data_IF_274330192134
#
_entry.id   IF_274330192134
#
_cell.length_a   1.000
_cell.length_b   1.000
_cell.length_c   1.000
_cell.angle_alpha   90.00
_cell.angle_beta   90.00
_cell.angle_gamma   90.00
#
_symmetry.space_group_name_H-M   'P 1'
#
loop_
_entity.id
_entity.type
_entity.pdbx_description
1 polymer ?
#
# COMPACT_ATOMS: atom_id res chain seq x y z
N UNK A 1 11.26 -15.36 -10.77
CA UNK A 1 10.47 -14.46 -9.32
C UNK A 1 8.73 -13.79 -9.74
N UNK A 2 8.63 -14.01 -8.73
CA UNK A 2 7.15 -13.53 -8.46
C UNK A 2 7.25 -12.32 -7.65
N UNK A 3 6.59 -11.31 -8.06
CA UNK A 3 6.96 -10.30 -6.95
C UNK A 3 5.00 -9.84 -6.43
N UNK A 4 4.49 -9.83 -5.46
CA UNK A 4 3.47 -8.99 -5.13
C UNK A 4 3.23 -7.54 -4.37
N UNK A 5 2.62 -6.94 -4.90
CA UNK A 5 2.55 -5.85 -3.96
C UNK A 5 0.93 -5.68 -3.05
N UNK A 6 1.38 -5.81 -1.77
CA UNK A 6 0.11 -5.96 -0.87
C UNK A 6 -0.44 -4.69 -0.27
N UNK A 7 -1.59 -4.18 -0.08
CA UNK A 7 -1.99 -3.32 0.89
C UNK A 7 -2.57 -3.93 2.03
N UNK A 8 -1.88 -3.27 2.67
CA UNK A 8 -1.96 -4.07 4.37
C UNK A 8 -3.62 -3.18 5.25
N UNK A 9 -4.11 -2.29 4.63
CA UNK A 9 -5.44 -2.05 5.34
C UNK A 9 -4.85 -0.77 6.48
N UNK A 10 -5.39 -0.63 7.30
CA UNK A 10 -4.88 -0.11 8.45
C UNK A 10 -3.70 -0.25 9.05
N UNK A 11 -3.54 -1.78 8.83
CA UNK A 11 -2.51 -2.79 9.61
C UNK A 11 -3.16 -3.68 10.66
N UNK A 12 -4.57 -3.89 11.04
CA UNK A 12 -5.26 -4.34 11.64
C UNK A 12 -5.34 -5.69 10.41
N UNK A 13 -5.32 -6.72 11.64
CA UNK A 13 -5.79 -8.33 10.99
C UNK A 13 -7.05 -8.29 10.03
N UNK A 14 -7.94 -7.43 10.69
CA UNK A 14 -9.05 -7.83 10.44
C UNK A 14 -9.65 -6.96 9.38
N UNK A 15 -8.42 -5.92 8.85
CA UNK A 15 -8.99 -5.39 7.64
C UNK A 15 -7.67 -5.56 6.08
N UNK A 16 -6.99 -7.04 6.87
CA UNK A 16 -6.26 -7.61 5.80
C UNK A 16 -7.03 -8.19 5.21
N UNK A 17 -6.96 -8.24 3.48
CA UNK A 17 -8.00 -8.94 2.80
C UNK A 17 -7.49 -10.23 3.03
N UNK A 18 -8.41 -11.41 2.38
CA UNK A 18 -8.24 -13.02 2.76
C UNK A 18 -7.10 -13.35 1.83
N UNK A 19 -6.81 -12.86 0.28
CA UNK A 19 -5.75 -13.03 -1.03
C UNK A 19 -4.55 -12.07 -0.15
N UNK A 20 -4.33 -11.15 0.53
CA UNK A 20 -3.17 -10.11 0.93
C UNK A 20 -2.76 -11.54 2.12
N UNK A 21 -3.27 -12.01 2.99
CA UNK A 21 -3.29 -12.78 3.70
C UNK A 21 -2.19 -14.30 3.20
N UNK A 22 -3.21 -14.72 2.63
CA UNK A 22 -2.67 -15.85 1.12
C UNK A 22 -0.88 -15.69 0.73
N UNK A 23 -0.90 -14.19 0.32
CA UNK A 23 -0.05 -14.20 -0.66
C UNK A 23 1.27 -13.69 0.70
N UNK A 24 0.76 -13.16 1.92
CA UNK A 24 2.07 -12.61 2.50
C UNK A 24 2.50 -13.84 3.27
N UNK A 25 1.69 -15.79 3.63
CA UNK A 25 2.09 -16.68 4.07
C UNK A 25 3.22 -17.30 3.30
N UNK A 26 2.85 -17.39 1.93
CA UNK A 26 3.41 -17.76 0.53
C UNK A 26 4.67 -16.66 0.05
N UNK A 27 4.83 -15.55 0.29
CA UNK A 27 6.26 -14.99 0.44
C UNK A 27 7.56 -15.54 0.99
N UNK A 28 8.15 -15.92 0.56
CA UNK A 28 9.88 -16.03 1.38
C UNK A 28 10.49 -14.68 1.70
N UNK A 29 10.44 -13.43 1.38
CA UNK A 29 10.87 -12.14 1.79
C UNK A 29 10.05 -11.26 2.11
N UNK A 30 9.47 -10.40 2.57
CA UNK A 30 8.85 -9.20 3.00
C UNK A 30 9.37 -8.24 3.11
N UNK A 31 9.07 -7.20 2.13
CA UNK A 31 10.14 -5.67 1.86
C UNK A 31 9.02 -5.21 2.58
N UNK A 32 9.14 -3.53 2.86
CA UNK A 32 8.03 -2.50 2.81
C UNK A 32 8.48 -1.66 3.92
N UNK A 33 8.26 -0.68 5.18
CA UNK A 33 8.60 0.52 5.54
C UNK A 33 8.65 -0.17 6.92
N UNK A 34 9.38 -0.06 7.68
CA UNK A 34 9.72 -0.56 9.35
C UNK A 34 8.50 -0.98 9.44
N UNK A 35 7.94 0.29 10.16
CA UNK A 35 6.59 0.28 10.69
C UNK A 35 5.53 -1.06 10.53
N UNK A 36 5.33 -1.16 9.26
CA UNK A 36 4.48 -2.51 8.22
C UNK A 36 5.48 -3.60 8.63
N UNK A 37 6.52 -3.91 8.65
CA UNK A 37 7.07 -4.91 8.36
C UNK A 37 7.31 -5.52 10.06
N UNK A 38 7.33 -4.75 10.82
CA UNK A 38 7.58 -5.08 12.55
C UNK A 38 6.30 -5.13 13.03
N UNK A 39 4.81 -4.58 12.44
CA UNK A 39 3.68 -4.81 13.09
C UNK A 39 2.97 -6.03 12.55
N UNK A 40 3.57 -6.98 11.55
CA UNK A 40 3.40 -7.79 10.82
C UNK A 40 3.14 -9.21 12.18
N UNK A 41 2.16 -10.07 12.11
CA UNK A 41 2.31 -11.18 13.27
C UNK A 41 3.04 -12.06 12.87
N UNK A 42 3.51 -13.36 13.98
CA UNK A 42 4.28 -14.13 13.57
C UNK A 42 3.72 -14.81 12.98
N UNK A 43 2.76 -15.41 12.72
CA UNK A 43 2.25 -16.17 11.25
C UNK A 43 2.72 -15.93 10.07
N UNK A 44 3.44 -14.83 9.82
CA UNK A 44 3.89 -14.43 8.86
C UNK A 44 5.29 -14.72 8.52
N UNK A 45 5.96 -16.30 8.59
CA UNK A 45 7.03 -16.39 8.96
C UNK A 45 8.70 -15.92 7.62
N UNK A 46 8.22 -15.17 6.78
CA UNK A 46 9.02 -14.54 5.38
C UNK A 46 10.35 -14.03 6.69
N UNK A 47 11.15 -13.95 5.74
CA UNK A 47 12.37 -13.11 5.99
C UNK A 47 11.87 -11.48 5.56
N UNK A 48 12.08 -10.63 6.85
CA UNK A 48 11.63 -9.24 6.64
C UNK A 48 12.89 -8.49 6.21
N UNK A 49 12.60 -7.16 5.24
CA UNK A 49 13.70 -6.54 5.25
C UNK A 49 12.75 -5.11 5.11
N UNK A 50 13.59 -3.91 5.81
CA UNK A 50 13.17 -2.75 5.90
C UNK A 50 13.72 -2.01 4.62
N UNK A 51 12.68 -1.62 3.74
CA UNK A 51 12.88 -0.32 2.56
C UNK A 51 11.79 0.48 2.37
N UNK A 52 11.94 1.36 1.72
CA UNK A 52 10.61 2.05 0.93
C UNK A 52 11.27 2.62 0.04
N UNK A 53 12.40 3.16 -0.77
CA UNK A 53 13.27 3.58 -2.05
C UNK A 53 12.56 2.67 -2.69
N UNK A 54 11.78 3.25 -3.82
CA UNK A 54 11.70 2.65 -5.04
C UNK A 54 12.89 1.53 -5.76
N UNK A 55 13.60 2.39 -6.10
CA UNK A 55 15.37 1.84 -6.48
C UNK A 55 16.07 0.85 -5.62
N UNK A 56 15.88 0.77 -4.75
CA UNK A 56 16.44 -0.12 -3.47
C UNK A 56 15.45 -1.29 -3.30
N UNK A 57 14.12 -1.05 -3.19
CA UNK A 57 13.04 -2.27 -3.95
C UNK A 57 13.97 -3.09 -5.00
N UNK A 58 13.93 -2.18 -5.82
CA UNK A 58 13.70 -3.17 -6.75
C UNK A 58 15.34 -3.87 -7.08
N UNK A 59 16.21 -3.24 -6.78
CA UNK A 59 17.56 -4.06 -6.01
C UNK A 59 17.52 -5.10 -5.41
N UNK A 60 16.63 -4.81 -4.17
CA UNK A 60 16.17 -6.10 -3.53
C UNK A 60 15.88 -7.44 -4.01
N UNK A 61 14.53 -6.95 -4.73
CA UNK A 61 13.97 -8.12 -4.98
C UNK A 61 14.69 -9.02 -6.56
N UNK A 62 15.51 -8.16 -7.34
CA UNK A 62 16.57 -8.86 -8.74
C UNK A 62 17.35 -9.90 -7.59
N UNK A 63 18.01 -9.44 -6.44
CA UNK A 63 18.91 -10.22 -5.92
C UNK A 63 18.41 -11.58 -4.96
N UNK A 64 17.01 -11.28 -4.28
CA UNK A 64 16.60 -12.37 -3.75
C UNK A 64 15.96 -13.56 -4.81
N UNK A 65 15.36 -13.42 -5.96
CA UNK A 65 15.17 -14.25 -7.17
C UNK A 65 14.10 -15.50 -6.36
N UNK A 66 13.35 -15.24 -5.64
CA UNK A 66 12.13 -16.04 -4.58
C UNK A 66 11.07 -14.87 -4.70
N UNK A 67 9.80 -15.73 -4.47
CA UNK A 67 8.55 -15.00 -4.49
C UNK A 67 8.66 -13.80 -3.41
N UNK A 68 8.63 -12.50 -3.27
CA UNK A 68 8.38 -11.86 -2.63
C UNK A 68 7.47 -10.71 -2.57
N UNK A 69 6.91 -10.24 -1.23
CA UNK A 69 5.91 -9.49 -1.34
C UNK A 69 6.36 -8.16 -0.80
N UNK A 70 5.91 -7.04 -1.49
CA UNK A 70 5.88 -5.80 -0.72
C UNK A 70 4.42 -5.09 -0.67
N UNK A 71 4.89 -4.70 1.18
CA UNK A 71 3.96 -4.38 1.81
C UNK A 71 3.63 -2.64 2.00
N UNK A 72 2.50 -2.56 1.57
CA UNK A 72 2.39 -0.85 1.62
C UNK A 72 0.38 -0.53 2.68
N UNK A 73 0.40 0.37 3.21
CA UNK A 73 -0.21 0.83 4.18
C UNK A 73 -1.89 1.33 3.49
N UNK A 74 -3.02 1.46 3.86
CA UNK A 74 -4.25 1.32 2.91
C UNK A 74 -4.29 0.93 2.07
N UNK A 75 -4.34 1.51 0.24
CA UNK A 75 -4.64 0.66 -0.35
C UNK A 75 -3.67 1.18 -1.81
N UNK A 76 -2.99 -0.16 -2.13
CA UNK A 76 -1.82 0.47 -3.32
C UNK A 76 -2.28 1.35 -4.10
N UNK A 77 -3.55 1.28 -4.35
CA UNK A 77 -4.05 2.59 -5.73
C UNK A 77 -4.57 3.86 -5.30
N UNK A 78 -4.52 4.00 -4.16
CA UNK A 78 -4.83 5.19 -3.30
C UNK A 78 -3.52 5.87 -2.92
N UNK A 79 -2.96 7.07 -3.35
CA UNK A 79 -1.61 7.73 -3.57
C UNK A 79 -0.78 6.80 -2.28
N UNK A 80 -0.68 5.77 -2.71
CA UNK A 80 0.62 4.92 -2.33
C UNK A 80 1.93 4.69 -2.94
N UNK A 81 2.87 4.48 -2.55
CA UNK A 81 4.48 4.37 -3.38
C UNK A 81 4.48 3.02 -3.72
N UNK A 82 3.32 2.09 -4.17
CA UNK A 82 3.40 1.50 -4.81
C UNK A 82 3.33 1.53 -6.53
N UNK A 83 2.85 2.40 -7.10
CA UNK A 83 2.68 2.87 -8.21
C UNK A 83 4.16 3.46 -9.17
N UNK A 84 5.14 3.66 -8.21
CA UNK A 84 6.01 3.93 -8.49
C UNK A 84 7.04 2.51 -8.66
N UNK A 85 7.28 1.91 -7.88
CA UNK A 85 7.55 0.56 -7.96
C UNK A 85 7.33 -0.47 -9.02
N UNK A 86 5.97 -0.40 -8.82
CA UNK A 86 5.13 -0.99 -10.40
C UNK A 86 5.67 -0.59 -11.51
N UNK A 87 6.00 0.59 -11.53
CA UNK A 87 6.37 1.25 -12.91
C UNK A 87 7.55 0.91 -13.19
N UNK A 88 8.59 0.94 -12.18
CA UNK A 88 9.83 0.50 -12.58
C UNK A 88 10.03 -1.20 -12.62
N UNK A 89 9.57 -2.14 -11.75
CA UNK A 89 9.19 -3.23 -12.12
C UNK A 89 8.69 -3.98 -13.53
N UNK A 90 7.64 -3.36 -14.20
CA UNK A 90 7.36 -3.07 -15.18
C UNK A 90 7.77 -3.02 -16.61
N UNK A 91 9.07 -1.74 -16.42
CA UNK A 91 9.60 -1.36 -17.21
C UNK A 91 11.51 -2.55 -17.74
N UNK A 92 11.41 -3.33 -16.50
CA UNK A 92 12.17 -4.27 -16.39
C UNK A 92 11.76 -5.79 -16.93
N UNK A 93 10.22 -6.21 -17.06
CA UNK A 93 9.53 -7.33 -17.41
C UNK A 93 9.25 -8.31 -16.29
N UNK A 94 9.34 -7.38 -15.16
CA UNK A 94 8.93 -8.39 -14.28
C UNK A 94 7.45 -8.86 -14.15
N UNK A 95 6.64 -9.60 -14.53
CA UNK A 95 5.84 -9.52 -13.83
C UNK A 95 5.12 -9.63 -12.32
N UNK A 96 4.08 -8.64 -12.01
CA UNK A 96 3.66 -8.09 -10.72
C UNK A 96 2.13 -8.38 -10.50
N UNK A 97 2.39 -9.07 -9.50
CA UNK A 97 0.70 -9.23 -8.78
C UNK A 97 0.53 -8.00 -8.03
N UNK A 98 -0.65 -7.00 -8.23
CA UNK A 98 -0.93 -5.96 -7.20
C UNK A 98 -2.35 -6.66 -6.44
N UNK A 99 -2.58 -6.09 -5.08
CA UNK A 99 -3.56 -7.10 -4.04
C UNK A 99 -3.84 -5.16 -3.73
N UNK A 100 -5.05 -4.99 -3.52
CA UNK A 100 -5.60 -4.15 -2.99
C UNK A 100 -6.07 -4.68 -1.22
N UNK A 101 -6.55 -3.20 -0.71
CA UNK A 101 -6.65 -3.03 0.97
C UNK A 101 -7.66 -2.07 0.89
N UNK A 102 -8.00 -1.54 2.06
CA UNK A 102 -8.82 -0.40 2.59
C UNK A 102 -8.18 0.92 3.03
N UNK A 103 -8.08 1.46 2.19
CA UNK A 103 -7.53 2.88 2.26
C UNK A 103 -8.78 3.64 3.18
N UNK A 104 -7.92 4.52 3.84
CA UNK A 104 -8.06 5.46 5.26
C UNK A 104 -9.81 6.06 4.93
N UNK A 105 -9.67 6.50 3.69
CA UNK A 105 -11.05 6.98 3.12
C UNK A 105 -11.99 6.72 3.55
N UNK A 106 -12.12 5.05 3.23
CA UNK A 106 -13.29 3.76 3.17
C UNK A 106 -13.31 4.10 4.22
N UNK A 107 -12.27 3.79 5.47
CA UNK A 107 -12.71 3.39 7.07
C UNK A 107 -13.09 4.29 8.10
N UNK A 108 -12.58 5.70 7.22
CA UNK A 108 -13.48 6.87 7.75
C UNK A 108 -14.87 6.83 7.48
N UNK A 109 -15.46 7.09 6.51
CA UNK A 109 -16.62 6.81 5.70
C UNK A 109 -17.56 5.95 6.20
N UNK A 110 -17.13 4.68 6.73
CA UNK A 110 -17.68 3.71 7.06
C UNK A 110 -18.04 4.05 9.10
N UNK A 111 -17.12 4.35 9.52
CA UNK A 111 -16.97 4.87 10.89
C UNK A 111 -18.19 5.95 11.18
N UNK A 112 -18.20 7.02 9.77
CA UNK A 112 -18.99 7.93 9.98
C UNK A 112 -20.61 7.56 9.90
N UNK A 113 -20.78 6.41 8.81
CA UNK A 113 -21.82 5.97 7.82
C UNK A 113 -22.73 7.23 7.01
N UNK A 114 -21.22 7.76 5.99
CA UNK A 114 -21.57 8.40 4.74
C UNK A 114 -20.32 7.93 3.95
N UNK A 115 -21.55 7.65 2.75
CA UNK A 115 -21.19 7.56 1.80
C UNK A 115 -20.02 8.55 1.47
N UNK A 116 -18.98 8.18 0.56
CA UNK A 116 -17.83 9.06 0.29
C UNK A 116 -17.39 9.26 -1.38
N UNK A 117 -18.63 8.67 -2.05
CA UNK A 117 -18.78 8.60 -3.53
C UNK A 117 -18.14 10.24 -3.85
N UNK A 118 -18.69 11.45 -3.15
CA UNK A 118 -19.26 12.81 -3.75
C UNK A 118 -17.95 13.67 -2.98
N UNK A 119 -17.02 12.78 -2.15
CA UNK A 119 -15.39 13.72 -1.69
C UNK A 119 -15.11 14.40 -2.70
N UNK A 120 -14.33 15.29 -1.92
CA UNK A 120 -13.20 15.46 -2.77
C UNK A 120 -12.13 14.92 -1.69
N UNK A 121 -11.00 14.79 -3.02
CA UNK A 121 -10.10 13.24 -2.39
C UNK A 121 -8.70 14.31 -2.84
N UNK A 122 -7.87 14.61 -1.59
CA UNK A 122 -6.85 15.41 -1.25
C UNK A 122 -5.26 14.43 -0.79
N UNK A 123 -4.26 14.74 -1.29
CA UNK A 123 -3.29 14.04 -0.84
C UNK A 123 -2.51 15.57 -0.44
N UNK A 124 -2.20 15.61 1.00
CA UNK A 124 -0.59 16.71 0.69
C UNK A 124 0.79 15.67 1.12
N UNK A 125 0.57 14.86 1.32
CA UNK A 125 2.01 13.93 0.84
C UNK A 125 2.23 14.08 -0.32
N UNK A 126 3.27 14.73 -0.74
CA UNK A 126 4.43 14.82 -1.85
C UNK A 126 3.42 15.44 -2.98
N UNK A 127 2.23 15.57 -2.96
CA UNK A 127 1.73 16.26 -3.92
C UNK A 127 1.25 17.68 -3.83
N UNK A 128 1.00 18.38 -5.12
CA UNK A 128 0.39 20.03 -4.83
C UNK A 128 -1.16 19.37 -4.59
N UNK A 129 -1.89 19.58 -3.35
CA UNK A 129 -2.91 19.54 -2.93
C UNK A 129 -3.22 21.28 -2.47
N UNK A 130 -4.49 22.13 -3.15
CA UNK A 130 -4.77 23.15 -2.66
C UNK A 130 -5.86 22.83 -0.98
N UNK A 131 -5.74 23.36 0.01
CA UNK A 131 -6.63 22.59 0.94
C UNK A 131 -7.79 24.10 0.78
N UNK A 132 -7.25 25.03 0.32
CA UNK A 132 -8.75 25.94 0.74
C UNK A 132 -9.54 25.72 -0.81
N UNK A 133 -9.07 25.73 -1.85
CA UNK A 133 -9.61 25.62 -2.86
C UNK A 133 -10.54 24.20 -2.40
N UNK A 134 -9.88 23.16 -2.45
CA UNK A 134 -10.83 21.95 -2.01
C UNK A 134 -11.71 22.06 -1.16
N UNK A 135 -11.81 22.86 0.45
CA UNK A 135 -13.04 23.07 0.63
C UNK A 135 -14.33 24.13 0.09
N UNK A 136 -13.30 24.69 -0.79
CA UNK A 136 -14.70 25.89 -0.74
C UNK A 136 -15.45 25.27 -2.67
N UNK A 137 -14.72 24.00 -3.03
CA UNK A 137 -16.23 23.21 -3.74
C UNK A 137 -16.92 22.89 -3.20
N UNK A 138 -17.90 23.28 -1.43
CA UNK A 138 -18.86 22.88 -1.14
C UNK A 138 -19.13 21.74 -0.70
N UNK A 139 -17.95 20.31 -1.25
CA UNK A 139 -18.51 19.12 -0.88
C UNK A 139 -17.60 18.68 0.13
N UNK A 140 -17.60 17.23 1.08
CA UNK A 140 -17.16 17.44 1.91
C UNK A 140 -15.23 16.49 1.50
N UNK A 141 -14.13 17.32 2.29
CA UNK A 141 -13.13 17.06 1.69
C UNK A 141 -12.34 16.33 2.81
N UNK A 142 -11.87 14.93 1.94
CA UNK A 142 -10.82 14.29 2.99
C UNK A 142 -9.29 14.57 1.97
N UNK A 143 -8.49 14.99 3.00
CA UNK A 143 -6.92 15.46 2.91
C UNK A 143 -6.30 13.92 3.77
N UNK A 144 -5.67 12.96 3.13
CA UNK A 144 -3.86 12.16 3.08
C UNK A 144 -3.50 13.23 4.10
N UNK A 145 -2.77 12.95 4.77
CA UNK A 145 -1.74 13.61 5.67
C UNK A 145 -0.53 12.80 5.89
#
# INVERSE_FOLDING_TARGET
MQVTLIALGSGAEETITAQARAALRAAACILGAPRLIEGLGSEYPARRIAATRPEELVSLLLAEGEPCAVVYSGDTGFYSGARQLLLRLREKGIDVRVLPGLSSVQLLAARLGRPWQDWTLCSAHGTECDPVAAVMEGKSAFFLT
#
